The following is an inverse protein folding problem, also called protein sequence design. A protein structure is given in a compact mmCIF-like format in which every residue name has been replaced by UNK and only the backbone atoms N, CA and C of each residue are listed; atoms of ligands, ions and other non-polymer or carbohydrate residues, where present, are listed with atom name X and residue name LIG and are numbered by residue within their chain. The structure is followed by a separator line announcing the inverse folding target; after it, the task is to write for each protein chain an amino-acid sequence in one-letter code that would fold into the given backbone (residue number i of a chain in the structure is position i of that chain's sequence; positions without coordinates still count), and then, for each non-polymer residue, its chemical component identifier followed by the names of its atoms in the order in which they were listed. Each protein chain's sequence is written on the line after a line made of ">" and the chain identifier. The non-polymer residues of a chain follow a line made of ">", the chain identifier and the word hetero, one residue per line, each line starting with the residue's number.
data_IF_224316253927
#
_entry.id   IF_224316253927
#
_cell.length_a   1.000
_cell.length_b   1.000
_cell.length_c   1.000
_cell.angle_alpha   90.00
_cell.angle_beta   90.00
_cell.angle_gamma   90.00
#
_symmetry.space_group_name_H-M   'P 1'
#
loop_
_entity.id
_entity.type
_entity.pdbx_description
1 polymer ?
#
# COMPACT_ATOMS: atom_id res chain seq x y z
N UNK A 1 5.02 13.49 -15.94
CA UNK A 1 3.73 13.03 -15.69
C UNK A 1 3.20 13.81 -13.78
N UNK A 2 2.08 14.08 -13.22
CA UNK A 2 2.38 14.51 -11.66
C UNK A 2 2.47 13.35 -11.04
N UNK A 3 2.27 12.45 -11.34
CA UNK A 3 2.54 10.60 -10.68
C UNK A 3 3.90 10.11 -10.97
N UNK A 4 4.41 10.20 -12.25
CA UNK A 4 5.93 10.09 -12.13
C UNK A 4 6.72 11.21 -11.19
N UNK A 5 6.45 12.22 -11.11
CA UNK A 5 7.49 13.27 -10.42
C UNK A 5 6.98 12.84 -8.50
N UNK A 6 6.01 12.81 -8.44
CA UNK A 6 5.59 12.23 -7.38
C UNK A 6 6.40 11.16 -6.71
N UNK A 7 6.15 10.18 -7.32
CA UNK A 7 6.76 9.10 -7.21
C UNK A 7 8.29 8.96 -7.10
N UNK A 8 9.02 9.49 -8.30
CA UNK A 8 10.30 10.07 -8.07
C UNK A 8 11.06 10.68 -6.79
N UNK A 9 9.97 11.20 -6.45
CA UNK A 9 10.05 12.69 -5.17
C UNK A 9 10.27 11.44 -3.89
N UNK A 10 9.60 10.85 -3.98
CA UNK A 10 9.31 10.00 -2.62
C UNK A 10 10.60 8.90 -2.58
N UNK A 11 10.56 8.59 -3.72
CA UNK A 11 11.91 7.73 -3.81
C UNK A 11 12.95 7.92 -3.18
N UNK A 12 13.24 9.39 -4.10
CA UNK A 12 14.62 10.06 -3.71
C UNK A 12 14.16 11.07 -1.87
N UNK A 13 13.57 10.89 -1.20
CA UNK A 13 13.67 11.37 -0.07
C UNK A 13 13.38 12.72 -0.32
N UNK A 14 12.72 13.95 -1.27
CA UNK A 14 12.46 14.94 -1.64
C UNK A 14 10.83 14.71 -0.92
N UNK A 15 11.05 16.27 -0.99
CA UNK A 15 9.42 16.99 -0.75
C UNK A 15 8.84 16.53 -2.02
N UNK A 16 7.65 16.26 -2.04
CA UNK A 16 6.35 16.22 -3.39
C UNK A 16 5.58 16.95 -3.37
N UNK A 17 4.83 17.59 -4.33
CA UNK A 17 3.90 18.39 -4.32
C UNK A 17 3.01 17.49 -3.90
N UNK A 18 2.27 18.25 -2.88
CA UNK A 18 0.65 17.04 -2.89
C UNK A 18 -0.65 17.77 -3.32
N UNK A 19 -1.12 16.24 -4.03
CA UNK A 19 -2.11 16.72 -4.85
C UNK A 19 -3.13 17.31 -4.58
N UNK A 20 -4.61 17.43 -5.03
CA UNK A 20 -5.51 17.93 -5.00
C UNK A 20 -6.46 17.13 -3.33
N UNK A 21 -6.94 18.06 -2.57
CA UNK A 21 -7.69 17.48 -1.47
C UNK A 21 -8.73 15.80 -2.40
N UNK A 22 -9.40 16.47 -3.36
CA UNK A 22 -9.80 14.72 -3.91
C UNK A 22 -8.84 13.70 -4.41
N UNK A 23 -8.12 14.19 -4.87
CA UNK A 23 -7.35 13.14 -5.17
C UNK A 23 -6.14 12.12 -4.28
N UNK A 24 -5.88 12.88 -3.05
CA UNK A 24 -5.85 11.96 -2.03
C UNK A 24 -7.11 10.96 -1.33
N UNK A 25 -8.01 11.46 -1.40
CA UNK A 25 -9.51 10.90 -1.11
C UNK A 25 -9.55 9.70 -1.32
N UNK A 26 -8.88 9.40 -3.08
CA UNK A 26 -9.52 8.65 -4.07
C UNK A 26 -8.36 7.17 -3.27
N UNK A 27 -9.10 6.24 -3.22
CA UNK A 27 -8.07 4.72 -3.39
C UNK A 27 -7.69 4.31 -4.77
N UNK A 28 -6.40 3.86 -4.60
CA UNK A 28 -6.04 3.73 -6.25
C UNK A 28 -5.68 2.00 -6.15
N UNK A 29 -5.48 1.40 -7.02
CA UNK A 29 -5.07 0.18 -7.34
C UNK A 29 -3.90 0.30 -7.98
N UNK A 30 -2.64 -0.32 -7.30
CA UNK A 30 -1.98 -0.32 -8.66
C UNK A 30 -1.17 -1.69 -9.21
N UNK A 31 -0.78 -1.20 -10.72
CA UNK A 31 -0.39 -2.47 -11.51
C UNK A 31 1.07 -1.97 -11.52
N UNK A 32 2.03 -2.97 -12.18
CA UNK A 32 3.15 -2.48 -12.72
C UNK A 32 3.13 -3.48 -13.86
N UNK A 33 3.18 -3.30 -14.42
CA UNK A 33 4.03 -4.01 -16.34
C UNK A 33 4.88 -3.99 -16.06
N UNK A 34 6.48 -4.67 -16.22
CA UNK A 34 7.77 -4.86 -16.34
C UNK A 34 8.00 -5.60 -17.85
N UNK A 35 9.10 -4.64 -18.54
CA UNK A 35 9.78 -5.23 -19.82
C UNK A 35 11.07 -5.87 -19.11
N UNK A 36 10.80 -7.38 -19.26
CA UNK A 36 12.10 -8.14 -19.18
C UNK A 36 13.06 -8.11 -20.21
N UNK A 37 14.26 -7.04 -19.40
CA UNK A 37 15.26 -6.81 -20.60
C UNK A 37 16.21 -7.83 -20.59
N UNK A 38 15.99 -9.12 -20.31
CA UNK A 38 16.93 -10.20 -20.72
C UNK A 38 16.39 -10.57 -22.25
N UNK A 39 15.17 -10.48 -22.71
CA UNK A 39 14.82 -10.92 -23.92
C UNK A 39 14.54 -9.74 -24.83
N UNK A 40 15.85 -8.36 -24.45
CA UNK A 40 15.71 -7.31 -25.54
C UNK A 40 17.22 -7.43 -25.93
N UNK A 41 17.75 -7.24 -27.13
CA UNK A 41 19.23 -6.99 -27.19
C UNK A 41 19.86 -5.71 -27.19
N UNK A 42 19.33 -4.46 -26.97
CA UNK A 42 19.88 -3.29 -26.41
C UNK A 42 18.62 -2.32 -26.05
N UNK A 43 19.36 -1.29 -25.06
CA UNK A 43 18.31 -0.21 -24.60
C UNK A 43 17.17 0.65 -25.43
N UNK A 44 17.69 0.90 -26.81
CA UNK A 44 16.80 1.12 -27.88
C UNK A 44 15.68 0.50 -27.68
N UNK A 45 15.77 -0.79 -28.14
CA UNK A 45 14.78 -1.73 -28.19
C UNK A 45 14.17 -2.10 -26.85
N UNK A 46 14.16 -1.75 -25.50
CA UNK A 46 13.66 -1.77 -24.48
C UNK A 46 12.70 -0.26 -24.35
N UNK A 47 13.09 0.64 -24.84
CA UNK A 47 12.56 1.49 -25.40
C UNK A 47 11.50 1.83 -26.32
N UNK A 48 11.61 1.38 -27.36
CA UNK A 48 10.26 0.88 -28.69
C UNK A 48 9.55 -0.11 -28.18
N UNK A 49 9.45 -1.12 -27.55
CA UNK A 49 9.01 -2.12 -26.77
C UNK A 49 8.05 -1.07 -25.78
N UNK A 50 8.63 -0.43 -25.33
CA UNK A 50 7.93 0.29 -23.80
C UNK A 50 6.94 1.05 -24.08
N UNK A 51 7.17 1.83 -25.16
CA UNK A 51 6.42 2.87 -26.23
C UNK A 51 5.64 2.18 -26.40
N UNK A 52 5.67 1.38 -27.28
CA UNK A 52 4.27 0.82 -28.34
C UNK A 52 3.41 -0.32 -26.76
N UNK A 53 4.15 -0.97 -26.03
CA UNK A 53 3.09 -1.63 -24.85
C UNK A 53 2.44 -0.56 -24.13
N UNK A 54 3.50 -0.01 -23.32
CA UNK A 54 2.14 1.56 -23.02
C UNK A 54 0.92 2.25 -23.63
N UNK A 55 1.09 2.39 -24.87
CA UNK A 55 0.13 2.53 -26.11
C UNK A 55 -1.03 1.75 -25.86
N UNK A 56 -1.02 0.37 -26.03
CA UNK A 56 -1.34 -0.30 -26.43
C UNK A 56 -2.44 -0.60 -25.20
N UNK A 57 -1.68 -1.15 -23.62
CA UNK A 57 -1.95 -1.02 -22.70
C UNK A 57 -3.26 0.73 -22.24
N UNK A 58 -2.72 1.62 -22.33
CA UNK A 58 -3.70 2.76 -22.19
C UNK A 58 -5.08 2.26 -23.31
N UNK A 59 -4.82 2.08 -24.34
CA UNK A 59 -6.05 1.88 -25.44
C UNK A 59 -6.78 0.98 -24.69
N UNK A 60 -6.25 -0.20 -24.30
CA UNK A 60 -7.71 -1.30 -23.79
C UNK A 60 -8.14 -0.64 -22.08
N UNK A 61 -6.79 0.07 -21.77
CA UNK A 61 -7.66 0.74 -20.00
C UNK A 61 -8.76 1.43 -20.39
N UNK A 62 -8.75 2.88 -21.26
CA UNK A 62 -9.28 3.26 -21.71
C UNK A 62 -10.73 2.94 -21.59
N UNK A 63 -10.93 1.89 -22.04
CA UNK A 63 -11.67 0.90 -22.84
C UNK A 63 -13.08 0.50 -21.35
N UNK A 64 -12.34 0.14 -20.15
CA UNK A 64 -13.20 -0.32 -19.07
C UNK A 64 -12.53 0.49 -17.99
N UNK A 65 -11.47 1.28 -18.47
CA UNK A 65 -11.49 2.56 -16.67
C UNK A 65 -10.74 3.44 -17.12
N UNK A 66 -11.71 4.54 -17.90
CA UNK A 66 -11.55 5.90 -18.27
C UNK A 66 -10.56 6.93 -17.54
N UNK A 67 -10.42 6.48 -15.99
CA UNK A 67 -10.04 7.82 -15.05
C UNK A 67 -9.11 6.55 -14.75
N UNK A 68 -8.44 5.88 -14.99
CA UNK A 68 -7.05 5.25 -14.78
C UNK A 68 -5.94 5.67 -15.15
N UNK A 69 -4.93 6.12 -14.49
CA UNK A 69 -3.64 6.69 -15.09
C UNK A 69 -2.89 5.58 -15.80
N UNK A 70 -2.19 5.94 -16.27
CA UNK A 70 -1.24 5.15 -17.06
C UNK A 70 0.27 6.22 -17.06
N UNK A 71 1.55 5.79 -16.36
CA UNK A 71 2.90 6.27 -16.84
C UNK A 71 3.56 5.75 -17.18
N UNK A 72 5.04 5.72 -17.13
CA UNK A 72 6.24 4.68 -17.42
C UNK A 72 6.70 5.44 -16.02
N UNK A 73 7.74 4.83 -15.44
CA UNK A 73 8.77 5.24 -14.50
C UNK A 73 10.22 4.11 -14.84
N UNK A 74 11.05 4.83 -14.69
CA UNK A 74 12.55 4.50 -15.46
C UNK A 74 12.26 3.85 -17.04
N UNK A 75 13.29 3.20 -17.22
CA UNK A 75 13.42 2.31 -18.60
C UNK A 75 12.29 1.55 -18.77
N UNK A 76 12.05 0.60 -18.27
CA UNK A 76 11.32 -0.66 -18.28
C UNK A 76 9.73 -0.61 -17.74
N UNK A 77 9.73 0.17 -16.92
CA UNK A 77 8.21 -0.04 -16.07
C UNK A 77 7.05 0.82 -16.40
N UNK A 78 6.16 -0.12 -16.38
CA UNK A 78 4.29 0.93 -16.86
C UNK A 78 3.96 0.75 -15.76
N UNK A 79 3.71 1.88 -14.76
CA UNK A 79 2.22 2.08 -13.86
C UNK A 79 1.09 1.77 -14.37
N UNK A 80 0.05 1.29 -13.81
CA UNK A 80 -1.32 1.63 -14.24
C UNK A 80 -1.93 1.89 -12.42
N UNK A 81 -2.49 2.66 -12.24
CA UNK A 81 -3.53 3.02 -10.89
C UNK A 81 -5.10 3.05 -11.70
N UNK A 82 -5.62 2.13 -11.40
CA UNK A 82 -7.13 2.24 -10.79
C UNK A 82 -7.78 2.96 -9.77
N UNK A 83 -8.40 4.28 -10.09
CA UNK A 83 -9.26 4.36 -8.98
C UNK A 83 -10.79 3.88 -8.72
N UNK A 84 -10.83 2.84 -7.62
CA UNK A 84 -11.06 1.62 -7.26
C UNK A 84 -11.51 1.56 -6.22
N UNK A 85 -12.78 1.35 -5.87
CA UNK A 85 -13.10 1.16 -4.51
C UNK A 85 -13.08 -0.87 -4.31
N UNK A 86 -12.58 -0.71 -3.02
CA UNK A 86 -12.46 -2.55 -2.75
C UNK A 86 -13.46 -3.33 -3.62
N UNK A 87 -14.54 -3.14 -3.42
CA UNK A 87 -15.72 -4.36 -3.76
C UNK A 87 -15.67 -4.63 -5.39
N UNK A 88 -14.94 -3.63 -6.03
CA UNK A 88 -14.12 -3.84 -7.65
C UNK A 88 -13.19 -4.37 -8.02
N UNK A 89 -12.11 -4.54 -6.90
CA UNK A 89 -11.03 -4.94 -7.24
C UNK A 89 -10.88 -6.29 -8.39
N UNK A 90 -11.69 -7.28 -7.61
CA UNK A 90 -11.89 -8.81 -8.54
C UNK A 90 -12.07 -8.49 -9.90
N UNK A 91 -13.19 -7.65 -10.27
CA UNK A 91 -13.37 -6.96 -11.31
C UNK A 91 -12.28 -6.55 -12.29
N UNK A 92 -11.81 -5.75 -11.41
CA UNK A 92 -10.38 -5.06 -12.73
C UNK A 92 -9.37 -5.88 -12.37
N UNK A 93 -9.34 -6.97 -11.59
CA UNK A 93 -8.02 -8.32 -11.60
C UNK A 93 -8.44 -8.72 -12.94
N UNK A 94 -9.74 -9.30 -12.84
CA UNK A 94 -9.96 -10.20 -14.13
C UNK A 94 -9.41 -9.42 -15.27
N UNK A 95 -10.01 -8.17 -15.42
CA UNK A 95 -9.76 -7.17 -16.73
C UNK A 95 -8.29 -7.14 -16.58
N UNK A 96 -7.35 -6.87 -15.43
CA UNK A 96 -5.97 -6.97 -16.13
C UNK A 96 -5.19 -8.02 -16.08
N UNK A 97 -5.49 -9.18 -16.58
CA UNK A 97 -5.27 -10.39 -16.87
C UNK A 97 -5.41 -11.02 -18.14
N UNK A 98 -6.81 -10.87 -17.96
CA UNK A 98 -6.95 -10.50 -20.07
C UNK A 98 -6.36 -9.89 -20.84
N UNK A 99 -6.06 -8.74 -20.72
CA UNK A 99 -5.53 -7.28 -21.00
C UNK A 99 -3.95 -8.32 -20.70
N UNK A 100 -3.41 -8.65 -20.01
CA UNK A 100 -2.45 -9.33 -20.12
C UNK A 100 -1.91 -10.28 -20.78
N UNK A 101 -3.04 -11.26 -20.80
CA UNK A 101 -2.72 -12.54 -21.67
C UNK A 101 -3.48 -11.94 -23.21
N UNK A 102 -3.75 -11.07 -23.53
CA UNK A 102 -3.43 -10.84 -24.69
C UNK A 102 -2.36 -10.00 -24.74
N UNK A 103 -1.93 -9.29 -24.34
CA UNK A 103 -0.05 -8.61 -24.74
C UNK A 103 0.87 -9.71 -24.57
N UNK A 104 0.62 -10.71 -24.15
CA UNK A 104 1.45 -11.47 -24.08
C UNK A 104 1.36 -13.03 -25.24
N UNK A 105 0.19 -12.83 -25.49
CA UNK A 105 -0.03 -13.77 -27.20
C UNK A 105 0.66 -13.14 -28.28
N UNK A 106 1.32 -11.72 -28.24
CA UNK A 106 2.10 -11.33 -29.16
C UNK A 106 3.48 -11.60 -29.02
N UNK A 107 4.35 -12.41 -27.99
CA UNK A 107 5.74 -12.92 -27.44
C UNK A 107 6.13 -11.39 -26.62
N UNK A 108 5.38 -10.43 -26.26
CA UNK A 108 5.95 -9.51 -25.45
C UNK A 108 6.34 -10.01 -24.21
N UNK A 109 7.46 -9.44 -23.81
CA UNK A 109 8.44 -10.27 -22.45
C UNK A 109 7.99 -9.60 -21.29
N UNK A 110 6.88 -9.71 -20.98
CA UNK A 110 5.93 -8.86 -20.11
C UNK A 110 6.28 -9.57 -19.03
N UNK A 111 5.93 -8.57 -17.38
CA UNK A 111 6.11 -9.59 -16.58
C UNK A 111 4.86 -8.32 -15.44
N UNK A 112 4.23 -8.84 -15.34
CA UNK A 112 3.03 -8.31 -14.36
C UNK A 112 2.86 -8.29 -12.96
N UNK A 113 2.63 -7.14 -12.12
CA UNK A 113 2.73 -7.30 -10.67
C UNK A 113 1.23 -6.67 -10.17
N UNK A 114 0.89 -7.19 -9.48
CA UNK A 114 -0.92 -6.26 -8.88
C UNK A 114 -0.50 -6.29 -7.39
N UNK A 115 -0.78 -4.52 -7.07
CA UNK A 115 -0.61 -4.39 -5.59
C UNK A 115 -1.89 -4.52 -4.98
N UNK A 116 -1.94 -3.68 -3.73
CA UNK A 116 -3.18 -3.54 -3.41
C UNK A 116 -3.90 -2.02 -3.08
N UNK A 117 -4.82 -1.97 -2.81
CA UNK A 117 -5.81 -0.56 -2.88
C UNK A 117 -5.69 0.34 -1.97
N UNK A 118 -4.89 1.90 -2.18
CA UNK A 118 -4.17 1.98 -1.18
C UNK A 118 -4.65 4.06 -1.35
N UNK A 119 -4.26 4.51 -0.59
CA UNK A 119 -4.59 6.18 -0.97
C UNK A 119 -3.26 6.51 -0.89
N UNK A 120 -2.91 7.81 -1.68
CA UNK A 120 -1.93 8.60 -1.50
C UNK A 120 -1.56 8.67 0.36
N UNK A 121 -0.34 8.97 0.82
CA UNK A 121 0.55 8.17 0.46
C UNK A 121 1.44 6.93 0.55
N UNK A 122 0.10 6.04 1.68
CA UNK A 122 0.72 4.68 1.23
C UNK A 122 0.66 3.88 -0.17
N UNK A 123 0.11 4.55 -1.37
CA UNK A 123 0.22 3.91 -2.15
C UNK A 123 1.28 4.26 -3.05
N UNK A 124 2.21 5.30 -2.75
CA UNK A 124 3.55 5.75 -3.16
C UNK A 124 4.85 4.75 -2.66
N UNK A 125 4.56 4.06 -1.19
CA UNK A 125 5.61 3.18 -0.74
C UNK A 125 5.07 2.42 -1.13
N UNK A 126 4.12 1.93 -1.72
CA UNK A 126 3.91 0.57 -2.12
C UNK A 126 4.27 0.17 -3.92
N UNK A 127 4.30 1.41 -4.10
CA UNK A 127 4.78 1.26 -6.00
C UNK A 127 6.39 1.76 -5.56
N UNK A 128 6.79 2.10 -4.66
CA UNK A 128 8.61 1.91 -4.47
C UNK A 128 9.16 0.59 -4.08
N UNK A 129 8.49 -0.17 -3.25
CA UNK A 129 8.33 -1.48 -2.72
C UNK A 129 8.11 -2.77 -4.02
N UNK A 130 7.10 -2.18 -4.79
CA UNK A 130 7.07 -2.91 -6.00
C UNK A 130 8.38 -2.83 -7.22
N UNK A 131 9.16 -1.91 -7.30
CA UNK A 131 9.87 -1.69 -8.19
C UNK A 131 11.21 -2.59 -7.52
N UNK A 132 11.12 -2.92 -6.28
CA UNK A 132 12.60 -3.67 -5.85
C UNK A 132 12.36 -4.78 -5.57
N UNK A 133 11.54 -5.48 -6.71
CA UNK A 133 10.82 -7.06 -7.05
C UNK A 133 11.93 -7.27 -7.34
N UNK A 134 12.52 -8.73 -6.76
CA UNK A 134 13.49 -9.26 -7.91
C UNK A 134 12.56 -11.01 -8.29
N UNK A 135 11.94 -10.55 -9.40
CA UNK A 135 11.04 -11.34 -10.17
C UNK A 135 11.46 -12.47 -11.51
N UNK A 136 11.55 -13.55 -10.49
CA UNK A 136 12.16 -14.75 -11.16
C UNK A 136 11.04 -16.08 -10.93
N UNK A 137 10.57 -17.16 -11.86
CA UNK A 137 10.33 -18.24 -11.71
C UNK A 137 9.14 -18.25 -13.17
N UNK A 138 7.96 -19.10 -13.12
CA UNK A 138 7.47 -19.80 -14.31
C UNK A 138 6.14 -19.04 -14.40
N UNK A 139 5.93 -18.04 -13.40
CA UNK A 139 4.67 -17.10 -13.44
C UNK A 139 5.23 -15.70 -13.74
N UNK A 140 3.98 -15.45 -14.79
CA UNK A 140 4.51 -14.31 -15.38
C UNK A 140 3.32 -12.49 -14.84
N UNK A 141 2.44 -13.02 -13.78
CA UNK A 141 1.59 -12.50 -13.27
C UNK A 141 1.78 -12.61 -11.83
N UNK A 142 2.04 -11.43 -11.04
CA UNK A 142 2.71 -11.80 -9.69
C UNK A 142 1.22 -11.44 -8.54
N UNK A 143 0.87 -11.68 -7.99
CA UNK A 143 0.31 -10.75 -6.54
C UNK A 143 1.39 -9.93 -5.78
N UNK A 144 1.45 -8.82 -5.50
CA UNK A 144 2.26 -8.44 -4.55
C UNK A 144 2.57 -9.29 -3.02
N UNK A 145 1.05 -9.38 -2.72
CA UNK A 145 1.24 -10.48 -1.56
C UNK A 145 1.93 -11.13 -1.32
N UNK A 146 1.54 -12.46 -2.59
CA UNK A 146 2.22 -13.45 -2.35
C UNK A 146 3.72 -13.45 -2.99
N UNK A 147 4.62 -12.66 -3.39
CA UNK A 147 5.80 -12.32 -4.02
C UNK A 147 6.22 -11.69 -2.85
N UNK A 148 5.63 -10.92 -1.98
CA UNK A 148 6.45 -10.21 -0.65
C UNK A 148 6.49 -10.86 0.35
N UNK A 149 6.95 -12.14 0.39
CA UNK A 149 6.41 -12.91 2.11
C UNK A 149 8.26 -12.94 1.84
N UNK A 150 8.90 -12.85 1.18
CA UNK A 150 10.55 -13.50 1.23
C UNK A 150 11.42 -11.67 1.47
N UNK A 151 10.84 -11.17 0.85
CA UNK A 151 11.67 -9.78 -0.14
C UNK A 151 10.98 -8.02 1.06
N UNK A 152 10.61 -8.47 2.17
CA UNK A 152 9.68 -7.19 2.36
C UNK A 152 11.04 -6.58 3.33
N UNK A 153 11.18 -5.32 2.51
CA UNK A 153 12.16 -3.88 2.98
C UNK A 153 12.07 -3.62 4.13
N UNK A 154 13.23 -3.64 5.24
CA UNK A 154 12.99 -3.45 6.51
C UNK A 154 12.34 -1.72 7.17
N UNK A 155 11.79 -1.19 6.29
CA UNK A 155 11.56 0.20 6.41
C UNK A 155 9.94 0.20 5.73
N UNK A 156 8.90 -0.27 5.13
CA UNK A 156 7.36 -0.57 4.82
C UNK A 156 7.16 0.77 5.46
N UNK A 157 6.59 1.60 4.26
CA UNK A 157 6.07 2.85 4.27
C UNK A 157 4.71 2.68 5.03
N UNK A 158 4.44 1.43 4.49
CA UNK A 158 2.70 0.86 5.47
C UNK A 158 3.08 0.74 6.93
N UNK A 159 4.19 0.09 7.47
CA UNK A 159 4.28 0.22 8.82
C UNK A 159 4.54 1.88 9.54
N UNK A 160 5.21 2.57 8.53
CA UNK A 160 4.99 3.93 9.22
C UNK A 160 3.46 4.72 9.51
N UNK A 161 2.80 4.45 8.31
CA UNK A 161 1.24 5.03 8.35
C UNK A 161 0.84 4.12 9.49
N UNK A 162 0.70 2.83 9.62
CA UNK A 162 0.40 2.30 10.63
C UNK A 162 0.94 2.78 12.08
N UNK A 163 1.74 2.84 12.61
CA UNK A 163 2.49 3.42 13.37
C UNK A 163 1.97 4.85 13.90
N UNK A 164 1.68 5.91 12.55
CA UNK A 164 1.30 7.72 12.63
C UNK A 164 -0.20 7.29 12.86
N UNK A 165 -1.14 6.59 12.18
CA UNK A 165 -2.43 6.14 13.17
C UNK A 165 -2.95 6.11 14.38
N UNK A 166 -1.92 4.80 14.77
CA UNK A 166 -1.90 4.41 16.06
C UNK A 166 -1.43 5.48 16.73
N UNK A 167 -0.28 6.30 16.25
CA UNK A 167 -0.14 7.39 17.66
C UNK A 167 -1.21 8.38 17.39
N UNK A 168 -2.14 8.63 16.81
CA UNK A 168 -2.83 9.93 16.55
C UNK A 168 -4.19 9.52 17.19
N UNK A 169 -4.18 8.82 17.23
CA UNK A 169 -5.71 7.60 18.10
C UNK A 169 -5.47 7.30 19.02
N UNK A 170 -4.79 7.24 19.89
CA UNK A 170 -4.43 6.56 21.49
C UNK A 170 -5.49 6.62 22.16
N UNK A 171 -6.25 7.89 21.83
CA UNK A 171 -7.62 8.51 23.05
C UNK A 171 -8.81 7.65 21.86
N UNK A 172 -9.17 7.51 21.13
CA UNK A 172 -10.02 6.76 20.88
C UNK A 172 -9.67 5.27 20.21
N UNK A 173 -11.66 4.85 20.42
CA UNK A 173 -11.69 3.44 20.56
C UNK A 173 -10.84 2.71 19.25
N UNK A 174 -9.47 1.90 19.29
CA UNK A 174 -8.94 1.78 18.48
C UNK A 174 -8.41 -0.03 18.40
N UNK A 175 -8.50 -0.87 17.28
CA UNK A 175 -8.37 -2.01 17.39
C UNK A 175 -7.47 -2.37 15.88
N UNK A 176 -7.60 -3.19 15.46
CA UNK A 176 -6.65 -4.16 14.52
C UNK A 176 -7.85 -3.77 13.41
N UNK A 177 -9.04 -4.22 13.28
CA UNK A 177 -9.78 -3.87 12.32
C UNK A 177 -10.27 -2.29 12.21
N UNK A 178 -10.27 -1.33 12.81
CA UNK A 178 -10.07 -0.08 12.72
C UNK A 178 -8.52 0.43 11.45
N UNK A 179 -7.89 -0.25 12.56
CA UNK A 179 -6.49 0.14 11.45
C UNK A 179 -6.52 -0.11 10.28
N UNK A 180 -6.77 -1.79 9.90
CA UNK A 180 -6.64 -2.15 8.66
C UNK A 180 -8.26 -1.27 7.78
N UNK A 181 -8.84 -1.08 8.20
CA UNK A 181 -10.06 0.14 7.51
C UNK A 181 -9.83 0.91 7.25
N UNK A 182 -9.19 1.84 7.80
CA UNK A 182 -8.23 3.07 7.54
C UNK A 182 -6.82 2.65 6.60
N UNK A 183 -6.59 1.80 6.60
CA UNK A 183 -5.55 1.28 5.61
C UNK A 183 -6.11 0.79 4.10
N UNK A 184 -7.43 0.21 4.15
CA UNK A 184 -8.27 -0.71 3.52
C UNK A 184 -7.30 -2.06 3.04
N UNK A 185 -6.97 -2.47 4.21
CA UNK A 185 -6.31 -3.95 4.08
C UNK A 185 -7.34 -5.13 4.83
N UNK A 186 -6.86 -6.50 4.60
CA UNK A 186 -7.11 -7.32 5.00
C UNK A 186 -6.70 -7.64 6.47
N UNK A 187 -7.22 -7.52 7.83
CA UNK A 187 -6.76 -7.06 8.59
C UNK A 187 -6.21 -8.43 9.27
N UNK A 188 -5.86 -9.20 8.58
CA UNK A 188 -4.99 -10.64 8.76
C UNK A 188 -3.62 -10.53 8.28
N UNK A 189 -3.93 -10.31 7.26
CA UNK A 189 -2.69 -9.67 6.26
C UNK A 189 -1.98 -9.11 6.87
N UNK A 190 -2.26 -7.66 7.07
CA UNK A 190 -1.70 -6.47 7.80
C UNK A 190 -1.50 -6.77 9.10
N UNK A 191 -1.60 -7.85 9.98
CA UNK A 191 -1.19 -8.36 11.38
C UNK A 191 0.27 -8.88 10.64
N UNK A 192 -0.09 -10.04 10.02
CA UNK A 192 0.87 -11.02 9.65
C UNK A 192 2.09 -9.90 9.15
N UNK A 193 1.78 -8.60 8.24
CA UNK A 193 3.13 -8.05 7.95
C UNK A 193 3.50 -6.96 9.13
N UNK A 194 2.84 -6.56 9.92
CA UNK A 194 3.23 -5.75 10.98
C UNK A 194 4.14 -6.44 11.99
N UNK A 195 3.21 -7.90 12.43
CA UNK A 195 4.35 -8.62 13.11
C UNK A 195 5.60 -9.01 12.54
N UNK A 196 5.59 -9.42 11.60
CA UNK A 196 7.10 -9.49 10.35
C UNK A 196 8.39 -8.17 10.56
N UNK A 197 7.67 -7.41 10.68
CA UNK A 197 8.56 -5.91 10.93
C UNK A 197 8.99 -5.85 12.35
N UNK A 198 8.08 -6.02 13.31
CA UNK A 198 8.05 -5.35 14.77
C UNK A 198 8.56 -6.66 15.27
N UNK A 199 8.12 -7.76 15.29
CA UNK A 199 7.88 -8.83 16.54
C UNK A 199 6.94 -8.71 16.98
N UNK A 200 6.08 -7.91 17.52
CA UNK A 200 4.56 -7.43 17.95
C UNK A 200 2.99 -7.53 16.62
N UNK A 201 2.25 -7.99 17.47
CA UNK A 201 0.88 -8.22 17.16
C UNK A 201 0.00 -6.65 16.75
N UNK A 202 -0.40 -5.57 15.83
CA UNK A 202 -1.01 -4.67 16.28
C UNK A 202 -1.33 -4.23 17.28
N UNK A 203 -2.89 -5.33 17.96
CA UNK A 203 -3.41 -5.36 18.92
C UNK A 203 -2.19 -5.15 20.09
N UNK A 204 -1.23 -5.93 20.26
CA UNK A 204 -0.25 -5.75 20.94
C UNK A 204 0.85 -4.47 20.52
N UNK A 205 1.11 -4.05 19.54
CA UNK A 205 1.72 -2.34 19.53
C UNK A 205 0.57 -1.75 20.07
N UNK A 206 -0.98 -1.48 19.66
CA UNK A 206 -1.95 -0.77 20.20
C UNK A 206 -1.72 -0.38 21.70
N UNK A 207 -2.07 -2.00 22.66
CA UNK A 207 -1.68 -2.10 23.73
C UNK A 207 -0.67 -1.04 24.56
N UNK A 208 0.53 -1.58 24.05
CA UNK A 208 1.84 -0.67 24.78
C UNK A 208 1.86 0.65 24.30
N UNK A 209 1.44 1.05 22.92
CA UNK A 209 1.28 2.23 22.76
C UNK A 209 0.48 3.14 23.95
N UNK A 210 -0.56 2.60 24.00
CA UNK A 210 -1.57 2.99 25.38
C UNK A 210 -1.09 3.30 26.58
N UNK A 211 -0.64 2.16 26.80
CA UNK A 211 0.18 1.65 28.33
C UNK A 211 1.35 3.43 28.26
N UNK A 212 2.32 3.88 27.67
CA UNK A 212 2.95 4.43 27.36
C UNK A 212 2.66 5.93 27.36
N UNK A 213 1.39 6.12 27.04
CA UNK A 213 1.04 6.92 27.04
C UNK A 213 0.42 7.39 28.16
N UNK A 214 -0.70 6.37 28.88
CA UNK A 214 -1.12 6.58 30.16
C UNK A 214 0.18 6.94 30.95
N UNK A 215 1.44 6.00 31.32
CA UNK A 215 2.25 7.07 32.06
C UNK A 215 2.50 8.43 31.76
N UNK A 216 2.61 8.32 30.24
CA UNK A 216 3.46 10.35 30.54
C UNK A 216 1.88 11.16 30.48
N UNK A 217 0.34 10.83 30.63
CA UNK A 217 -0.50 11.56 31.30
C UNK A 217 -0.05 11.64 33.02
N UNK A 218 0.19 10.38 33.78
CA UNK A 218 0.23 10.19 35.03
C UNK A 218 1.20 11.35 35.53
N UNK A 219 2.02 11.42 34.36
CA UNK A 219 3.59 12.29 35.15
C UNK A 219 3.47 13.59 34.19
N UNK A 220 2.42 14.07 33.79
CA UNK A 220 2.35 15.47 33.17
C UNK A 220 0.63 15.85 33.63
N UNK A 221 -0.06 15.64 34.14
CA UNK A 221 -0.98 15.99 34.56
C UNK A 221 -1.41 15.22 36.01
N UNK A 222 -2.67 15.96 36.36
CA UNK A 222 -3.29 15.89 37.31
C UNK A 222 -4.57 14.66 37.24
N UNK A 223 -4.80 14.49 36.27
CA UNK A 223 -5.97 13.19 36.06
C UNK A 223 -5.97 12.12 36.98
N UNK A 224 -6.70 11.33 38.12
CA UNK A 224 -7.16 10.39 38.09
C UNK A 224 -6.42 8.73 36.78
N UNK A 225 -6.32 7.76 37.77
CA UNK A 225 -5.58 6.56 36.87
C UNK A 225 -7.54 6.17 35.73
N UNK A 226 -8.60 6.46 36.42
CA UNK A 226 -9.96 5.88 36.23
C UNK A 226 -10.25 6.99 34.82
N UNK A 227 -9.47 9.01 35.14
CA UNK A 227 -10.07 9.45 33.93
C UNK A 227 -8.78 8.98 32.74
N UNK A 228 -7.28 8.26 32.90
CA UNK A 228 -6.72 8.60 31.85
C UNK A 228 -7.41 6.81 31.30
N UNK A 229 -7.56 5.96 32.31
CA UNK A 229 -8.40 4.75 31.75
C UNK A 229 -9.76 4.84 30.63
N UNK A 230 -10.57 5.73 31.34
CA UNK A 230 -11.47 6.26 30.59
C UNK A 230 -11.11 6.84 29.10
N UNK A 231 -10.07 8.29 29.24
CA UNK A 231 -9.27 8.66 28.05
C UNK A 231 -8.83 7.99 27.12
N UNK A 232 -8.60 6.86 27.60
CA UNK A 232 -7.58 5.53 26.30
C UNK A 232 -8.90 4.77 25.62
N UNK A 233 -9.68 4.87 26.41
CA UNK A 233 -10.85 4.04 25.73
C UNK A 233 -11.18 2.44 26.38
N UNK A 234 -10.77 2.41 27.79
CA UNK A 234 -10.81 1.24 28.63
C UNK A 234 -11.95 1.51 30.10
N UNK A 235 -13.75 1.31 29.09
CA UNK A 235 -14.51 1.48 29.56
C UNK A 235 -14.91 0.45 31.02
N UNK A 236 -14.25 -0.86 30.92
CA UNK A 236 -14.41 -1.76 31.88
C UNK A 236 -13.37 -1.64 33.35
N UNK A 237 -13.07 -0.94 33.52
CA UNK A 237 -12.45 -1.17 35.10
C UNK A 237 -13.30 -0.41 36.85
N UNK A 238 -14.30 0.36 36.37
CA UNK A 238 -15.23 0.97 36.69
C UNK A 238 -15.91 0.01 37.85
N UNK A 239 -15.97 -1.44 37.53
CA UNK A 239 -17.03 -2.45 37.64
C UNK A 239 -16.28 -3.51 39.29
N UNK A 240 -15.13 -3.68 38.83
CA UNK A 240 -14.88 -4.88 39.96
C UNK A 240 -14.03 -3.93 41.46
N UNK A 241 -14.72 -2.23 41.89
CA UNK A 241 -14.10 -2.14 43.31
C UNK A 241 -15.31 -1.77 44.32
N UNK A 242 -16.65 -2.11 44.10
CA UNK A 242 -17.83 -2.28 45.18
C UNK A 242 -18.46 -3.27 45.18
N UNK A 243 -17.90 -4.46 46.00
CA UNK A 243 -17.99 -5.41 45.75
C UNK A 243 -17.00 -6.52 47.35
N UNK A 244 -16.85 -5.78 48.38
CA UNK A 244 -16.24 -6.29 49.46
C UNK A 244 -16.54 -5.48 50.69
#
# INVERSE_FOLDING_TARGET
>A
SLWHDMLFSYISGHEYILPSQTMLDILYYPVLFIIDRQQCNNIQQVADLRYNVQKQIYTEVQTFSPHAVVFSYQLQNIFILFPCKVQYIEEVKQQIKNMYTALVKNSLPLLCVTGYNAKIPVLLGEMKDMLQLDLHGPQNIFEFAEVNESLLPKNSSLVYVVQNYIKEHLEQEICRNTVADYIHMNPDYLDRLFKKEFGLSISQYIKEKKIDYAKMLLRTTNLSVSEIAQRLGYICLLYTSDAA
#
